data_IF_959034851437
#
_entry.id   IF_959034851437
#
_cell.length_a   1.000
_cell.length_b   1.000
_cell.length_c   1.000
_cell.angle_alpha   90.00
_cell.angle_beta   90.00
_cell.angle_gamma   90.00
#
_symmetry.space_group_name_H-M   'P 1'
#
loop_
_entity.id
_entity.type
_entity.pdbx_description
1 polymer ?
#
# COMPACT_ATOMS: atom_id res chain seq x y z
N UNK A 1 6.51 35.22 9.19
CA UNK A 1 6.03 33.95 8.98
C UNK A 1 6.67 32.79 9.78
N UNK A 2 5.85 32.64 11.02
CA UNK A 2 6.64 31.53 11.48
C UNK A 2 5.98 30.10 11.20
N UNK A 3 6.68 29.30 10.62
CA UNK A 3 6.51 28.04 10.62
C UNK A 3 6.25 27.40 12.07
N UNK A 4 5.18 26.58 11.94
CA UNK A 4 5.23 25.70 13.42
C UNK A 4 6.29 24.63 13.55
N UNK A 5 7.60 25.03 14.44
CA UNK A 5 8.21 23.57 14.41
C UNK A 5 8.01 22.61 15.60
N UNK A 6 8.18 21.25 14.45
CA UNK A 6 8.11 20.26 15.27
C UNK A 6 8.86 19.62 16.42
N UNK A 7 8.76 19.78 17.98
CA UNK A 7 9.12 19.43 18.75
C UNK A 7 9.62 18.49 19.30
N UNK A 8 9.70 17.49 18.34
CA UNK A 8 10.22 16.02 19.01
C UNK A 8 10.86 15.52 20.51
N UNK A 9 10.41 14.89 21.33
CA UNK A 9 10.75 15.05 22.71
C UNK A 9 11.86 13.59 23.10
N UNK A 10 11.30 12.82 22.64
CA UNK A 10 12.08 11.53 22.29
C UNK A 10 13.57 11.70 21.74
N UNK A 11 14.52 11.36 22.91
CA UNK A 11 15.83 11.00 22.05
C UNK A 11 16.03 10.02 21.30
N UNK A 12 15.10 9.26 21.09
CA UNK A 12 15.43 8.07 19.90
C UNK A 12 14.90 8.76 18.65
N UNK A 13 13.61 9.22 18.81
CA UNK A 13 12.74 9.83 17.43
C UNK A 13 13.74 10.82 16.85
N UNK A 14 14.67 11.93 17.79
CA UNK A 14 15.56 12.37 17.41
C UNK A 14 16.81 12.01 16.68
N UNK A 15 17.25 10.47 17.53
CA UNK A 15 18.35 10.25 16.55
C UNK A 15 18.09 9.55 15.26
N UNK A 16 17.00 8.47 15.05
CA UNK A 16 16.58 8.40 14.08
C UNK A 16 16.11 9.23 12.92
N UNK A 17 15.54 10.61 13.30
CA UNK A 17 15.61 11.66 12.51
C UNK A 17 16.71 11.99 11.87
N UNK A 18 17.88 12.78 12.64
CA UNK A 18 19.43 13.16 12.69
C UNK A 18 19.88 11.88 11.39
N UNK A 19 19.97 10.67 11.87
CA UNK A 19 20.15 9.61 11.00
C UNK A 19 19.57 9.24 9.51
N UNK A 20 18.63 9.34 9.34
CA UNK A 20 17.95 9.30 7.94
C UNK A 20 18.45 11.05 7.47
N UNK A 21 18.18 11.90 7.86
CA UNK A 21 18.23 13.37 6.99
C UNK A 21 19.83 13.41 7.17
N UNK A 22 20.76 12.78 7.25
CA UNK A 22 22.37 12.41 7.07
C UNK A 22 22.09 11.48 5.71
N UNK A 23 21.76 10.42 5.92
CA UNK A 23 21.47 9.32 4.69
C UNK A 23 21.27 9.92 3.17
N UNK A 24 19.89 10.65 3.51
CA UNK A 24 19.07 11.15 2.10
C UNK A 24 19.35 12.98 1.88
N UNK A 25 20.50 13.18 2.17
CA UNK A 25 20.84 14.53 2.14
C UNK A 25 20.12 15.86 2.13
N UNK A 26 18.83 15.00 3.31
CA UNK A 26 17.45 16.54 3.31
C UNK A 26 17.55 16.81 5.10
N UNK A 27 17.05 18.03 5.10
CA UNK A 27 16.22 18.60 6.32
C UNK A 27 15.52 17.22 7.16
N UNK A 28 16.00 17.94 8.58
CA UNK A 28 14.97 16.97 9.46
C UNK A 28 13.56 16.98 9.37
N UNK A 29 13.04 18.57 9.31
CA UNK A 29 11.52 18.57 8.63
C UNK A 29 10.99 17.55 7.74
N UNK A 30 12.01 17.80 6.78
CA UNK A 30 11.42 16.81 5.22
C UNK A 30 11.24 15.50 5.61
N UNK A 31 12.53 15.05 6.16
CA UNK A 31 12.54 13.61 6.86
C UNK A 31 10.98 13.71 8.05
N UNK A 32 10.54 14.03 8.70
CA UNK A 32 9.59 14.01 9.51
C UNK A 32 8.11 13.83 8.33
N UNK A 33 8.44 15.20 8.02
CA UNK A 33 6.20 15.30 7.01
C UNK A 33 6.25 14.24 6.15
N UNK A 34 7.17 13.63 5.38
CA UNK A 34 7.13 12.62 4.19
C UNK A 34 7.09 10.89 5.48
N UNK A 35 8.19 10.81 6.57
CA UNK A 35 7.74 9.83 7.26
C UNK A 35 6.28 9.59 7.67
N UNK A 36 5.78 11.03 8.43
CA UNK A 36 4.71 11.34 8.70
C UNK A 36 3.06 10.80 7.68
N UNK A 37 3.25 11.47 6.44
CA UNK A 37 2.84 11.27 5.12
C UNK A 37 2.54 9.50 4.60
N UNK A 38 3.39 8.92 4.57
CA UNK A 38 3.73 7.61 4.76
C UNK A 38 2.61 6.67 5.93
N UNK A 39 2.96 7.09 6.83
CA UNK A 39 2.40 6.94 7.89
C UNK A 39 0.83 6.65 7.93
N UNK A 40 0.46 7.92 7.68
CA UNK A 40 -1.11 8.06 7.12
C UNK A 40 -1.41 7.02 6.20
N UNK A 41 -0.81 7.43 5.05
CA UNK A 41 -0.87 6.69 4.06
C UNK A 41 -1.14 5.22 3.99
N UNK A 42 -0.42 4.56 5.06
CA UNK A 42 -0.44 3.18 5.85
C UNK A 42 -1.57 3.08 6.33
N UNK A 43 -1.71 3.42 7.37
CA UNK A 43 -2.62 3.76 8.27
C UNK A 43 -3.88 4.09 8.07
N UNK A 44 -3.90 5.04 7.54
CA UNK A 44 -5.21 6.15 7.88
C UNK A 44 -6.30 5.66 6.45
N UNK A 45 -6.06 5.36 5.94
CA UNK A 45 -6.61 4.46 4.53
C UNK A 45 -6.95 3.25 3.99
N UNK A 46 -5.93 2.37 4.42
CA UNK A 46 -6.17 0.53 4.00
C UNK A 46 -7.62 0.12 4.46
N UNK A 47 -8.80 0.01 3.50
CA UNK A 47 -9.36 -0.97 3.57
C UNK A 47 -9.31 -2.01 4.12
N UNK A 48 -9.02 -2.96 5.21
CA UNK A 48 -9.02 -3.95 5.17
C UNK A 48 -8.69 -4.94 4.02
N UNK A 49 -8.03 -5.70 3.44
CA UNK A 49 -7.85 -6.57 2.41
C UNK A 49 -9.14 -7.55 2.06
N UNK A 50 -9.39 -7.89 3.36
CA UNK A 50 -10.80 -8.54 3.15
C UNK A 50 -12.39 -8.07 2.95
N UNK A 51 -12.30 -6.49 3.39
CA UNK A 51 -13.61 -5.61 3.42
C UNK A 51 -13.26 -5.30 2.07
N UNK A 52 -12.23 -4.84 1.13
CA UNK A 52 -12.02 -4.93 -0.40
C UNK A 52 -12.28 -5.58 -1.21
N UNK A 53 -11.67 -7.09 -0.70
CA UNK A 53 -12.01 -8.26 -2.06
C UNK A 53 -13.38 -7.97 -1.99
N UNK A 54 -14.48 -8.14 -0.77
CA UNK A 54 -15.66 -8.29 -0.49
C UNK A 54 -16.57 -7.37 -1.68
N UNK A 55 -16.19 -5.83 -1.20
CA UNK A 55 -16.41 -5.34 -2.24
C UNK A 55 -16.41 -5.41 -3.93
N UNK A 56 -15.47 -5.25 -3.50
CA UNK A 56 -15.27 -5.76 -5.23
C UNK A 56 -15.66 -6.67 -5.52
N UNK A 57 -16.23 -7.69 -4.85
CA UNK A 57 -17.00 -8.87 -5.81
C UNK A 57 -18.41 -8.75 -5.72
N UNK A 58 -18.60 -7.87 -4.26
CA UNK A 58 -20.07 -7.02 -4.44
C UNK A 58 -20.31 -6.54 -5.45
N UNK A 59 -19.52 -5.12 -5.66
CA UNK A 59 -19.60 -4.15 -6.76
C UNK A 59 -19.17 -4.66 -8.03
N UNK A 60 -18.34 -5.61 -8.61
CA UNK A 60 -17.62 -6.17 -9.54
C UNK A 60 -18.00 -7.67 -10.09
N UNK A 61 -18.41 -8.31 -8.80
CA UNK A 61 -18.84 -9.46 -9.18
C UNK A 61 -19.71 -9.88 -10.50
N UNK A 62 -19.47 -9.92 -11.48
CA UNK A 62 -20.23 -10.15 -12.66
C UNK A 62 -20.95 -11.40 -11.84
N UNK A 63 -21.85 -11.40 -12.67
CA UNK A 63 -22.90 -12.47 -12.43
C UNK A 63 -22.90 -13.88 -13.68
N UNK A 64 -21.65 -13.93 -13.57
CA UNK A 64 -20.65 -14.72 -14.68
C UNK A 64 -20.48 -16.05 -13.90
N UNK A 65 -20.73 -16.97 -14.02
CA UNK A 65 -19.89 -18.49 -13.75
C UNK A 65 -18.84 -18.52 -14.38
N UNK A 66 -17.19 -18.15 -13.81
CA UNK A 66 -16.36 -18.22 -14.90
C UNK A 66 -16.21 -19.79 -14.73
N UNK A 67 -16.52 -20.74 -13.96
CA UNK A 67 -16.03 -21.57 -14.04
C UNK A 67 -16.75 -22.34 -15.09
N UNK A 68 -18.10 -22.50 -15.07
CA UNK A 68 -19.10 -22.87 -16.23
C UNK A 68 -19.12 -22.28 -17.78
N UNK A 69 -18.20 -20.56 -17.76
CA UNK A 69 -17.17 -20.48 -19.32
C UNK A 69 -15.90 -20.70 -19.31
N UNK A 70 -15.20 -21.50 -18.20
CA UNK A 70 -14.10 -21.74 -18.47
C UNK A 70 -14.41 -23.05 -19.08
N UNK A 71 -15.05 -23.93 -18.73
CA UNK A 71 -15.47 -25.43 -18.76
C UNK A 71 -15.81 -25.54 -20.54
N UNK A 72 -16.98 -24.29 -20.93
CA UNK A 72 -17.53 -24.41 -22.13
C UNK A 72 -16.53 -23.87 -23.17
N UNK A 73 -15.66 -23.37 -22.71
CA UNK A 73 -14.75 -22.65 -23.56
C UNK A 73 -13.22 -23.50 -24.05
N UNK A 74 -12.83 -24.49 -22.68
CA UNK A 74 -11.28 -25.33 -22.36
C UNK A 74 -11.85 -26.37 -23.82
N UNK A 75 -10.64 -26.25 -24.39
CA UNK A 75 -9.97 -26.56 -25.65
C UNK A 75 -9.48 -27.76 -25.46
N UNK A 76 -9.21 -28.92 -25.02
CA UNK A 76 -7.88 -29.67 -24.34
C UNK A 76 -6.95 -29.55 -25.43
N UNK A 77 -5.70 -29.36 -25.51
CA UNK A 77 -4.39 -29.48 -26.73
C UNK A 77 -4.39 -31.06 -26.14
N UNK A 78 -4.43 -32.15 -26.99
CA UNK A 78 -3.73 -32.72 -27.33
C UNK A 78 -2.59 -32.75 -27.37
N UNK A 79 -1.43 -33.09 -26.37
CA UNK A 79 -0.38 -32.39 -26.77
C UNK A 79 0.37 -33.19 -27.90
N UNK A 80 1.53 -32.94 -28.53
CA UNK A 80 2.57 -33.33 -29.39
C UNK A 80 2.41 -34.97 -29.40
N UNK A 81 2.11 -35.72 -29.86
CA UNK A 81 2.55 -37.08 -29.94
C UNK A 81 3.52 -37.56 -30.12
N UNK A 82 4.04 -37.85 -29.06
CA UNK A 82 5.81 -38.44 -28.81
C UNK A 82 6.20 -39.54 -28.90
#
# INVERSE_FOLDING_TARGET
MVTPQLSVRSSKARDLAHKLARRENRTIADIVERALETYEAREAGREPAAKFYSRLSSQSGTDIDLDSIIDENRRPHKGVEL
#
